data_IF_257211936423
#
_entry.id   IF_257211936423
#
_cell.length_a   1.000
_cell.length_b   1.000
_cell.length_c   1.000
_cell.angle_alpha   90.00
_cell.angle_beta   90.00
_cell.angle_gamma   90.00
#
_symmetry.space_group_name_H-M   'P 1'
#
loop_
_entity.id
_entity.type
_entity.pdbx_description
1 polymer ?
#
# COMPACT_ATOMS: atom_id res chain seq x y z
N UNK A 1 -27.41 -11.79 -11.50
CA UNK A 1 -27.34 -10.53 -11.75
C UNK A 1 -25.67 -11.27 -12.36
N UNK A 2 -25.25 -11.16 -13.32
CA UNK A 2 -23.69 -12.05 -13.71
C UNK A 2 -22.74 -10.82 -12.62
N UNK A 3 -21.88 -11.73 -12.52
CA UNK A 3 -20.83 -11.06 -12.23
C UNK A 3 -19.82 -10.28 -12.80
N UNK A 4 -19.62 -10.71 -14.03
CA UNK A 4 -18.92 -9.80 -15.21
C UNK A 4 -19.37 -8.64 -15.44
N UNK A 5 -21.05 -8.52 -15.33
CA UNK A 5 -21.70 -7.72 -15.28
C UNK A 5 -21.85 -6.42 -14.33
N UNK A 6 -21.17 -6.88 -13.40
CA UNK A 6 -21.11 -5.91 -12.12
C UNK A 6 -19.78 -5.27 -12.23
N UNK A 7 -18.48 -5.90 -12.84
CA UNK A 7 -17.38 -4.94 -13.24
C UNK A 7 -17.55 -3.54 -13.79
N UNK A 8 -18.61 -3.99 -15.04
CA UNK A 8 -18.97 -2.78 -16.16
C UNK A 8 -20.10 -1.87 -15.29
N UNK A 9 -21.08 -2.06 -15.00
CA UNK A 9 -22.23 -1.62 -14.45
C UNK A 9 -22.29 -1.30 -12.56
N UNK A 10 -21.53 -2.27 -12.04
CA UNK A 10 -21.62 -1.12 -10.79
C UNK A 10 -20.31 -1.54 -9.98
N UNK A 11 -19.24 -1.24 -10.79
CA UNK A 11 -18.04 -1.27 -10.14
C UNK A 11 -17.51 -1.19 -8.47
N UNK A 12 -18.02 -0.83 -7.80
CA UNK A 12 -18.27 -0.65 -5.95
C UNK A 12 -18.73 -1.88 -6.06
N UNK A 13 -19.42 -2.30 -6.43
CA UNK A 13 -20.31 -3.83 -5.90
C UNK A 13 -19.48 -5.07 -6.23
N UNK A 14 -18.92 -4.41 -7.46
CA UNK A 14 -17.73 -5.66 -8.09
C UNK A 14 -16.41 -5.74 -6.77
N UNK A 15 -16.19 -4.40 -6.12
CA UNK A 15 -14.98 -4.15 -5.71
C UNK A 15 -15.46 -4.38 -3.82
N UNK A 16 -16.80 -4.60 -3.67
CA UNK A 16 -16.79 -5.54 -2.71
C UNK A 16 -17.20 -7.18 -2.80
N UNK A 17 -16.97 -7.51 -3.16
CA UNK A 17 -16.99 -8.89 -3.94
C UNK A 17 -15.47 -9.67 -3.48
N UNK A 18 -14.17 -8.82 -4.07
CA UNK A 18 -13.72 -9.07 -4.57
C UNK A 18 -12.47 -8.98 -3.52
N UNK A 19 -13.12 -7.69 -2.41
CA UNK A 19 -12.53 -7.71 -0.87
C UNK A 19 -13.11 -8.96 -0.13
N UNK A 20 -14.36 -9.22 -0.26
CA UNK A 20 -15.11 -10.40 0.64
C UNK A 20 -14.79 -11.59 0.49
N UNK A 21 -14.12 -11.68 -0.90
CA UNK A 21 -14.61 -13.07 -1.51
C UNK A 21 -12.98 -13.53 -1.73
N UNK A 22 -12.63 -13.41 -2.59
CA UNK A 22 -11.18 -13.64 -3.48
C UNK A 22 -9.93 -13.42 -2.15
N UNK A 23 -9.29 -11.97 -1.81
CA UNK A 23 -8.57 -11.47 -0.91
C UNK A 23 -8.84 -11.94 0.33
N UNK A 24 -9.54 -11.83 1.31
CA UNK A 24 -10.12 -12.85 2.58
C UNK A 24 -9.58 -14.33 2.29
N UNK A 25 -9.97 -15.08 1.08
CA UNK A 25 -9.85 -16.46 0.80
C UNK A 25 -8.32 -16.36 0.78
N UNK A 26 -7.20 -15.64 0.29
CA UNK A 26 -6.10 -16.08 -0.40
C UNK A 26 -5.13 -15.79 1.13
N UNK A 27 -5.89 -14.77 1.71
CA UNK A 27 -5.23 -14.12 3.10
C UNK A 27 -5.65 -14.91 4.27
N UNK A 28 -6.43 -15.64 4.52
CA UNK A 28 -6.92 -16.65 5.40
C UNK A 28 -5.88 -17.93 4.95
N UNK A 29 -5.72 -18.45 3.62
CA UNK A 29 -4.98 -19.13 3.81
C UNK A 29 -3.57 -18.69 3.91
N UNK A 30 -2.89 -17.84 3.86
CA UNK A 30 -1.64 -17.03 4.58
C UNK A 30 -0.85 -17.18 5.55
N UNK A 31 -2.72 -16.99 6.35
CA UNK A 31 -2.15 -16.72 8.08
C UNK A 31 -1.86 -17.92 8.41
N UNK A 32 -2.34 -19.24 7.70
CA UNK A 32 -2.54 -20.81 7.98
C UNK A 32 -0.93 -20.99 8.18
N UNK A 33 0.20 -20.30 7.48
CA UNK A 33 1.89 -20.40 7.34
C UNK A 33 2.38 -19.70 8.80
N UNK A 34 3.39 -20.10 9.16
CA UNK A 34 4.57 -20.19 10.03
C UNK A 34 5.35 -19.32 9.58
N UNK A 35 5.49 -18.22 9.93
CA UNK A 35 6.85 -17.28 9.32
C UNK A 35 7.61 -16.55 10.47
N UNK A 36 9.14 -16.30 10.22
CA UNK A 36 9.77 -15.64 11.06
C UNK A 36 8.91 -14.40 11.19
N UNK A 37 9.43 -13.89 12.96
CA UNK A 37 9.00 -12.67 13.14
C UNK A 37 8.73 -11.36 12.46
N UNK A 38 9.95 -11.55 11.88
CA UNK A 38 9.90 -9.83 10.36
C UNK A 38 9.50 -10.31 9.08
N UNK A 39 8.82 -11.41 8.68
CA UNK A 39 7.90 -11.69 8.04
C UNK A 39 7.06 -11.72 8.43
N UNK A 40 6.45 -11.73 9.57
CA UNK A 40 4.88 -10.84 9.90
C UNK A 40 4.68 -9.76 9.32
N UNK A 41 5.70 -8.78 9.44
CA UNK A 41 5.12 -7.51 8.52
C UNK A 41 4.33 -7.44 7.35
N UNK A 42 4.63 -8.39 6.41
CA UNK A 42 4.51 -8.81 5.32
C UNK A 42 2.62 -8.73 5.51
N UNK A 43 2.50 -9.86 6.55
CA UNK A 43 0.90 -10.10 7.19
C UNK A 43 -0.18 -8.88 7.79
N UNK A 44 0.88 -7.69 8.77
CA UNK A 44 0.21 -6.46 8.75
C UNK A 44 0.26 -5.26 7.91
N UNK A 45 1.20 -5.22 6.49
CA UNK A 45 0.99 -4.55 5.59
C UNK A 45 -0.48 -5.02 4.45
N UNK A 46 -0.55 -6.61 4.45
CA UNK A 46 -1.91 -6.80 4.29
C UNK A 46 -3.15 -6.56 4.92
N UNK A 47 -3.32 -6.38 6.21
CA UNK A 47 -3.90 -5.99 6.97
C UNK A 47 -4.32 -4.57 7.12
N UNK A 48 -3.70 -3.49 6.67
CA UNK A 48 -3.28 -2.57 6.42
C UNK A 48 -4.22 -2.10 5.45
N UNK A 49 -3.74 -2.72 4.29
CA UNK A 49 -4.43 -2.52 3.01
C UNK A 49 -5.80 -2.94 3.25
N UNK A 50 -6.24 -4.04 3.32
CA UNK A 50 -7.67 -4.57 3.83
C UNK A 50 -8.52 -3.64 4.84
N UNK A 51 -7.94 -2.62 5.73
CA UNK A 51 -8.60 -1.71 6.49
C UNK A 51 -8.57 -0.23 5.57
N UNK A 52 -7.80 -0.16 4.78
CA UNK A 52 -7.84 0.89 3.73
C UNK A 52 -8.78 0.36 2.91
N UNK A 53 -8.61 -0.62 2.49
CA UNK A 53 -9.83 -1.22 1.30
C UNK A 53 -11.34 -1.05 1.79
N UNK A 54 -11.42 -1.36 2.73
CA UNK A 54 -12.60 -1.30 3.14
C UNK A 54 -13.08 0.21 3.46
N UNK A 55 -12.50 0.96 4.70
CA UNK A 55 -12.42 2.28 4.15
C UNK A 55 -12.71 3.10 3.10
N UNK A 56 -12.09 2.78 1.76
CA UNK A 56 -12.33 3.40 0.65
C UNK A 56 -13.96 2.80 0.27
N UNK A 57 -14.01 1.79 0.39
CA UNK A 57 -15.29 1.24 0.38
C UNK A 57 -16.46 2.32 0.68
N UNK A 58 -16.99 2.20 1.87
CA UNK A 58 -17.57 2.81 2.46
C UNK A 58 -17.79 4.16 2.27
N UNK A 59 -16.64 5.08 2.29
CA UNK A 59 -16.34 6.18 1.78
C UNK A 59 -16.98 6.81 0.01
N UNK A 60 -16.78 5.38 -0.60
CA UNK A 60 -17.02 5.35 -1.37
C UNK A 60 -18.21 5.42 -2.28
N UNK A 61 -19.38 5.25 -0.86
CA UNK A 61 -20.72 5.07 -1.09
C UNK A 61 -21.40 6.05 -0.91
N UNK A 62 -20.35 7.09 -0.44
CA UNK A 62 -20.77 8.55 -0.13
C UNK A 62 -21.24 8.86 1.42
N UNK A 63 -20.94 10.48 1.74
CA UNK A 63 -21.08 10.28 3.25
C UNK A 63 -22.36 11.88 3.42
N UNK A 64 -23.29 12.06 4.27
CA UNK A 64 -23.79 13.15 4.42
C UNK A 64 -22.92 14.77 4.52
N UNK A 65 -23.19 15.01 3.40
CA UNK A 65 -22.27 16.30 3.43
C UNK A 65 -23.07 17.51 4.39
N UNK A 66 -24.71 17.69 4.62
CA UNK A 66 -25.43 18.69 5.04
C UNK A 66 -26.62 18.54 5.44
N UNK A 67 -26.90 18.97 6.83
CA UNK A 67 -28.19 19.20 7.28
C UNK A 67 -29.67 19.55 6.59
N UNK A 68 -29.36 19.74 5.46
CA UNK A 68 -30.76 19.95 4.86
C UNK A 68 -31.60 18.76 4.32
N UNK A 69 -30.58 17.51 5.01
CA UNK A 69 -31.61 16.00 4.58
C UNK A 69 -32.77 16.19 5.79
N UNK A 70 -33.80 16.50 5.13
CA UNK A 70 -35.26 16.16 6.13
C UNK A 70 -34.98 14.48 5.78
N UNK A 71 -36.08 13.78 6.42
CA UNK A 71 -36.04 12.31 6.54
C UNK A 71 -36.81 11.78 5.58
N UNK A 72 -36.94 12.38 4.23
CA UNK A 72 -37.13 12.59 2.89
C UNK A 72 -36.66 11.98 1.93
N UNK A 73 -35.32 13.56 1.96
CA UNK A 73 -34.07 12.97 1.03
C UNK A 73 -32.96 13.05 1.60
N UNK A 74 -32.16 12.17 1.63
CA UNK A 74 -30.78 12.40 1.96
C UNK A 74 -29.76 12.33 0.72
N UNK A 75 -29.22 13.42 0.47
CA UNK A 75 -28.62 13.60 -0.64
C UNK A 75 -26.95 13.37 0.15
N UNK A 76 -26.67 11.97 -0.44
CA UNK A 76 -25.31 11.86 -0.10
C UNK A 76 -24.13 12.54 -0.96
N UNK A 77 -23.39 13.27 -0.18
CA UNK A 77 -22.22 14.00 -1.41
C UNK A 77 -20.66 12.84 -1.13
N UNK A 78 -20.15 13.04 -2.25
CA UNK A 78 -18.92 12.46 -2.06
C UNK A 78 -17.83 13.19 -1.98
N UNK A 79 -16.90 12.53 -0.18
CA UNK A 79 -15.42 12.71 0.04
C UNK A 79 -14.58 13.11 -0.76
N UNK A 80 -13.98 13.60 -1.50
CA UNK A 80 -13.24 14.02 -2.43
C UNK A 80 -11.85 13.77 -1.72
N UNK A 81 -11.49 14.61 -0.32
CA UNK A 81 -10.66 14.27 -0.14
C UNK A 81 -9.97 13.20 0.74
N UNK A 82 -10.73 12.91 1.94
CA UNK A 82 -11.01 11.36 2.66
C UNK A 82 -10.76 9.86 1.36
N UNK A 83 -11.22 9.81 0.37
CA UNK A 83 -11.62 8.85 -0.32
C UNK A 83 -10.61 8.74 -1.43
N UNK A 84 -9.40 10.33 -1.42
CA UNK A 84 -8.45 10.70 -2.38
C UNK A 84 -7.51 9.93 -1.59
N UNK A 85 -7.07 10.64 -0.47
CA UNK A 85 -6.00 9.99 1.00
C UNK A 85 -6.00 8.78 1.16
N UNK A 86 -7.20 8.12 1.13
CA UNK A 86 -7.00 6.61 2.14
C UNK A 86 -7.01 5.86 0.66
N UNK A 87 -6.98 6.02 -0.85
CA UNK A 87 -6.87 5.49 -2.38
C UNK A 87 -5.26 5.78 -2.39
N UNK A 88 -4.78 6.68 -1.75
CA UNK A 88 -3.19 7.07 -1.94
C UNK A 88 -2.63 6.47 -0.93
N UNK A 89 -2.93 5.79 0.35
CA UNK A 89 -2.56 5.16 1.11
C UNK A 89 -2.56 3.48 0.69
N UNK A 90 -3.43 2.89 0.20
CA UNK A 90 -3.92 1.77 -0.31
C UNK A 90 -2.76 1.52 -1.57
N UNK A 91 -2.60 2.82 -2.58
CA UNK A 91 -1.20 2.46 -3.32
C UNK A 91 0.23 2.36 -2.77
N UNK A 92 0.46 3.20 -1.47
CA UNK A 92 1.31 3.24 -0.72
C UNK A 92 1.93 1.77 -0.09
N UNK A 93 0.54 1.18 0.38
CA UNK A 93 0.88 -0.10 1.24
C UNK A 93 1.10 -1.19 0.46
N UNK A 94 0.53 -1.05 -0.54
CA UNK A 94 0.44 -2.44 -1.30
C UNK A 94 2.11 -2.22 -2.12
N UNK A 95 2.06 -1.19 -3.02
CA UNK A 95 3.62 -0.20 -3.45
C UNK A 95 4.88 -1.14 -2.13
N UNK A 96 4.65 -0.67 -0.85
CA UNK A 96 5.47 -1.32 0.05
C UNK A 96 5.19 -2.30 0.13
N UNK A 97 4.27 -3.48 0.46
CA UNK A 97 4.46 -4.87 0.49
C UNK A 97 5.11 -5.34 -0.48
N UNK A 98 4.58 -5.24 -1.99
CA UNK A 98 5.53 -5.44 -2.92
C UNK A 98 6.45 -5.41 -3.00
N UNK A 99 7.46 -4.21 -2.92
CA UNK A 99 8.73 -4.25 -2.97
C UNK A 99 9.92 -4.47 -1.74
N UNK A 100 9.11 -4.48 -0.72
CA UNK A 100 9.80 -5.86 0.22
C UNK A 100 10.01 -7.22 0.37
N UNK A 101 8.81 -7.24 -0.48
CA UNK A 101 8.54 -8.67 0.05
C UNK A 101 8.39 -10.14 -0.81
N UNK A 102 7.91 -9.16 -2.54
CA UNK A 102 7.95 -10.10 -3.74
C UNK A 102 9.28 -9.35 -4.38
N UNK A 103 9.06 -8.35 -4.86
CA UNK A 103 10.35 -7.99 -5.74
C UNK A 103 11.53 -8.50 -5.54
N UNK A 104 12.03 -8.47 -4.37
CA UNK A 104 13.34 -9.29 -3.97
C UNK A 104 13.48 -10.50 -4.59
N UNK A 105 15.06 -10.76 -4.93
CA UNK A 105 15.62 -11.96 -5.52
C UNK A 105 16.03 -13.22 -4.78
N UNK A 106 16.48 -12.20 -3.99
CA UNK A 106 16.79 -13.45 -2.80
C UNK A 106 16.37 -13.39 -1.51
N UNK A 107 16.56 -14.00 -0.29
CA UNK A 107 15.56 -13.74 1.15
C UNK A 107 16.72 -12.85 1.60
N UNK A 108 17.99 -12.78 1.32
CA UNK A 108 19.04 -11.54 1.99
C UNK A 108 18.73 -10.79 1.58
N UNK A 109 18.29 -10.22 0.44
CA UNK A 109 18.16 -8.99 -0.64
C UNK A 109 16.41 -8.56 0.00
N UNK A 110 15.40 -9.41 0.47
CA UNK A 110 14.37 -9.39 1.05
C UNK A 110 14.22 -8.64 2.44
N UNK A 111 15.22 -9.67 3.44
CA UNK A 111 15.76 -9.09 4.94
C UNK A 111 16.24 -7.90 4.79
N UNK A 112 17.30 -7.38 3.70
CA UNK A 112 18.02 -5.95 3.99
C UNK A 112 16.64 -4.64 3.54
N UNK A 113 15.99 -5.35 2.38
CA UNK A 113 14.68 -4.46 2.59
C UNK A 113 14.37 -3.75 3.40
N UNK A 114 13.58 -5.05 4.13
CA UNK A 114 13.10 -4.85 5.47
C UNK A 114 13.26 -4.21 6.87
N UNK A 115 15.03 -4.52 6.81
CA UNK A 115 15.98 -3.73 7.91
C UNK A 115 15.87 -2.34 7.60
N UNK A 116 16.13 -1.77 5.99
CA UNK A 116 16.00 -0.38 5.87
C UNK A 116 15.13 0.04 6.23
N UNK A 117 13.80 -0.29 5.74
CA UNK A 117 12.56 0.01 5.86
C UNK A 117 12.43 0.19 7.48
N UNK A 118 12.61 -0.58 8.55
CA UNK A 118 12.48 -0.52 10.17
C UNK A 118 12.93 0.25 10.44
N UNK A 119 15.01 0.82 9.78
CA UNK A 119 15.48 1.69 10.32
C UNK A 119 15.08 2.82 10.01
N UNK A 120 14.31 3.14 8.94
CA UNK A 120 13.84 4.32 8.27
C UNK A 120 12.71 4.73 9.13
N UNK A 121 12.01 4.06 9.20
CA UNK A 121 11.22 4.23 10.31
C UNK A 121 11.46 4.73 12.09
N UNK A 122 12.05 3.96 12.10
CA UNK A 122 13.09 4.56 13.62
C UNK A 122 13.51 6.11 14.00
N UNK A 123 14.28 6.61 12.14
CA UNK A 123 14.86 7.60 12.23
C UNK A 123 13.43 8.28 12.08
N UNK A 124 12.62 8.31 11.22
CA UNK A 124 11.21 9.50 11.69
C UNK A 124 11.01 9.58 12.86
N UNK A 125 10.67 8.06 13.55
CA UNK A 125 9.90 8.35 14.40
C UNK A 125 11.19 9.75 15.70
N UNK A 126 12.40 9.56 15.40
CA UNK A 126 12.96 10.53 16.75
C UNK A 126 13.20 11.87 15.83
N UNK A 127 12.49 11.98 14.80
CA UNK A 127 11.98 13.40 14.62
C UNK A 127 10.42 14.46 15.36
N UNK A 128 9.94 13.43 16.10
CA UNK A 128 8.72 13.96 16.97
C UNK A 128 9.49 14.36 18.21
N UNK A 129 8.41 15.65 18.34
CA UNK A 129 9.78 16.90 19.63
C UNK A 129 8.69 16.11 20.90
N UNK A 130 8.73 15.02 21.34
CA UNK A 130 7.97 14.53 22.41
C UNK A 130 9.11 15.36 24.11
N UNK A 131 7.95 15.80 24.85
CA UNK A 131 8.14 16.37 25.93
C UNK A 131 8.49 15.14 27.17
N UNK A 132 9.85 14.34 27.36
CA UNK A 132 9.57 13.49 28.11
C UNK A 132 9.70 13.69 29.80
N UNK A 133 9.50 14.82 29.88
CA UNK A 133 9.47 15.58 31.41
C UNK A 133 8.12 15.38 31.68
N UNK A 134 7.67 16.02 30.97
CA UNK A 134 5.89 16.17 31.35
C UNK A 134 5.13 14.19 30.79
N UNK A 135 6.34 13.93 29.75
CA UNK A 135 5.64 12.33 29.63
C UNK A 135 6.24 11.08 30.13
N UNK A 136 6.53 11.23 31.53
CA UNK A 136 7.71 9.97 32.21
C UNK A 136 7.16 8.89 31.36
N UNK A 137 6.15 8.25 31.23
CA UNK A 137 6.09 7.05 30.80
C UNK A 137 5.81 6.76 29.27
N UNK A 138 6.48 7.62 28.66
CA UNK A 138 7.06 7.74 27.39
C UNK A 138 8.43 7.54 27.25
N UNK A 139 9.30 7.16 28.75
CA UNK A 139 10.95 6.86 28.52
C UNK A 139 10.82 5.64 27.88
N UNK A 140 10.35 4.81 28.37
CA UNK A 140 10.86 3.39 28.15
C UNK A 140 10.38 2.76 26.78
N UNK A 141 9.21 3.37 26.10
CA UNK A 141 9.49 3.41 24.85
C UNK A 141 10.17 3.84 23.59
N UNK A 142 10.62 5.01 24.22
CA UNK A 142 12.13 5.84 23.97
C UNK A 142 13.60 4.66 23.88
N UNK A 143 13.48 4.23 25.28
CA UNK A 143 14.55 3.42 25.27
C UNK A 143 14.90 2.23 24.50
N UNK A 144 13.48 2.00 24.35
CA UNK A 144 13.42 0.84 23.59
C UNK A 144 13.28 0.55 21.87
N UNK A 145 13.14 1.78 21.44
CA UNK A 145 13.80 2.60 19.86
C UNK A 145 14.66 2.57 19.91
N UNK A 146 15.91 3.16 20.67
CA UNK A 146 17.03 3.05 20.54
C UNK A 146 17.41 1.82 20.59
N UNK A 147 17.30 0.51 21.64
CA UNK A 147 17.67 -0.61 21.82
C UNK A 147 17.04 -1.39 19.99
N UNK A 148 16.16 -1.41 19.97
CA UNK A 148 15.33 -1.79 18.00
C UNK A 148 16.66 -0.90 17.06
N UNK A 149 16.99 0.19 17.46
CA UNK A 149 17.63 0.69 16.44
C UNK A 149 19.06 0.67 16.54
N UNK A 150 19.53 0.20 17.28
CA UNK A 150 20.99 -0.24 17.47
C UNK A 150 21.21 -1.83 16.70
N UNK A 151 20.24 -2.45 17.20
CA UNK A 151 20.47 -4.25 16.73
C UNK A 151 20.03 -3.91 15.25
N UNK A 152 19.09 -3.59 14.95
CA UNK A 152 18.76 -3.35 13.28
C UNK A 152 19.90 -2.82 12.33
N UNK A 153 20.78 -1.39 12.70
CA UNK A 153 21.99 -1.44 12.42
C UNK A 153 23.25 -2.55 12.39
N UNK A 154 23.21 -3.16 13.57
CA UNK A 154 24.03 -4.64 13.43
C UNK A 154 23.80 -5.60 12.56
N UNK A 155 22.09 -5.91 12.91
CA UNK A 155 21.69 -7.13 11.43
C UNK A 155 21.73 -6.68 9.91
N UNK A 156 21.74 -5.42 9.40
CA UNK A 156 21.88 -4.72 8.46
C UNK A 156 23.66 -5.36 7.81
N UNK A 157 24.18 -4.98 8.61
CA UNK A 157 25.69 -5.14 8.20
C UNK A 157 26.25 -7.12 8.16
N UNK A 158 25.24 -7.71 9.23
CA UNK A 158 25.89 -8.76 9.11
C UNK A 158 24.95 -9.61 7.78
N UNK A 159 24.28 -8.86 7.52
CA UNK A 159 22.99 -9.65 5.89
C UNK A 159 24.08 -9.76 4.78
N UNK A 160 23.87 -10.96 4.40
CA UNK A 160 24.71 -11.35 3.06
C UNK A 160 24.46 -10.41 1.93
N UNK A 161 23.51 -9.58 1.73
CA UNK A 161 23.45 -8.65 0.42
C UNK A 161 23.99 -7.41 0.82
N UNK A 162 24.21 -7.09 1.80
CA UNK A 162 24.89 -5.97 2.51
C UNK A 162 26.21 -5.89 1.51
N UNK A 163 27.19 -7.43 2.10
CA UNK A 163 28.43 -7.46 1.80
C UNK A 163 28.40 -7.79 0.17
N UNK A 164 27.71 -8.43 -0.43
CA UNK A 164 27.63 -8.42 -2.00
C UNK A 164 27.61 -7.23 -2.64
N UNK A 165 27.48 -5.75 -2.07
CA UNK A 165 27.14 -4.46 -2.71
C UNK A 165 28.60 -3.94 -2.85
N UNK A 166 29.19 -3.36 -4.04
CA UNK A 166 30.22 -2.19 -3.53
C UNK A 166 30.14 -1.45 -2.84
N UNK A 167 31.19 -0.63 -2.19
CA UNK A 167 30.40 0.03 -1.07
C UNK A 167 29.91 1.28 -1.38
N UNK A 168 30.48 2.07 -3.03
CA UNK A 168 29.66 3.26 -3.60
C UNK A 168 28.54 2.88 -3.86
N UNK A 169 27.91 1.82 -4.09
CA UNK A 169 26.77 1.41 -4.54
C UNK A 169 25.64 1.35 -2.82
N UNK A 170 26.19 0.49 -2.10
CA UNK A 170 25.43 0.72 -0.71
C UNK A 170 25.27 2.03 -0.11
N UNK A 171 26.64 3.00 -0.51
CA UNK A 171 26.55 4.49 0.34
C UNK A 171 25.44 5.25 -0.46
N UNK A 172 24.77 4.76 -1.74
CA UNK A 172 24.01 5.51 -2.31
C UNK A 172 22.65 4.82 -1.87
N UNK A 173 22.01 4.35 -0.24
CA UNK A 173 21.06 3.61 0.20
C UNK A 173 21.45 3.57 1.61
N UNK A 174 22.65 3.37 1.89
CA UNK A 174 23.16 3.23 3.75
C UNK A 174 24.04 3.80 4.41
N UNK A 175 23.91 4.74 5.10
CA UNK A 175 25.12 5.54 5.54
C UNK A 175 24.48 5.91 6.78
N UNK A 176 24.76 5.29 8.38
CA UNK A 176 24.25 5.08 9.33
C UNK A 176 24.84 6.49 10.36
N UNK A 177 26.15 6.94 9.98
CA UNK A 177 26.62 8.09 10.60
C UNK A 177 25.85 9.36 9.86
N UNK A 178 25.14 9.32 8.70
CA UNK A 178 24.46 10.38 8.20
C UNK A 178 22.45 10.16 8.35
N UNK A 179 22.41 8.94 9.09
CA UNK A 179 20.86 8.69 9.40
C UNK A 179 20.07 8.74 7.83
N UNK A 180 20.78 7.80 7.03
CA UNK A 180 20.49 7.48 5.63
C UNK A 180 20.16 6.34 5.95
N UNK A 181 18.70 5.55 4.94
CA UNK A 181 18.50 4.40 5.23
C UNK A 181 17.16 4.35 4.31
N UNK A 182 17.60 4.30 2.75
CA UNK A 182 16.70 4.46 2.05
C UNK A 182 16.70 2.77 1.12
N UNK A 183 15.28 2.30 1.79
CA UNK A 183 14.20 0.87 1.50
C UNK A 183 14.15 1.48 0.33
N UNK A 184 13.76 2.32 -0.69
CA UNK A 184 13.10 2.35 -1.08
C UNK A 184 14.53 2.20 -2.84
N UNK A 185 14.73 1.45 -3.69
CA UNK A 185 15.12 1.25 -4.16
C UNK A 185 15.89 0.49 -5.49
N UNK A 186 15.74 0.24 -6.65
CA UNK A 186 16.03 -0.75 -7.97
C UNK A 186 17.44 -0.87 -7.93
N UNK A 187 17.64 -2.13 -8.31
CA UNK A 187 18.75 -2.87 -8.47
C UNK A 187 19.11 -3.26 -10.18
N UNK A 188 19.73 -2.26 -10.90
CA UNK A 188 19.46 -2.83 -12.82
C UNK A 188 20.54 -4.22 -13.01
N UNK A 189 20.85 -4.63 -14.18
CA UNK A 189 21.04 -5.85 -14.26
C UNK A 189 22.84 -5.81 -14.23
N UNK A 190 23.46 -4.79 -13.91
CA UNK A 190 24.60 -5.01 -13.74
C UNK A 190 25.00 -4.16 -12.00
N UNK A 191 24.27 -4.95 -11.20
CA UNK A 191 24.13 -4.81 -9.83
C UNK A 191 24.29 -3.31 -9.46
N UNK A 192 23.96 -2.18 -10.18
CA UNK A 192 23.83 -0.81 -9.75
C UNK A 192 22.75 -0.15 -9.58
N UNK A 193 22.82 0.28 -7.95
CA UNK A 193 22.11 0.60 -7.05
C UNK A 193 21.32 1.68 -7.54
N UNK A 194 19.91 1.96 -8.10
CA UNK A 194 19.07 3.52 -7.86
C UNK A 194 18.15 3.76 -6.91
N UNK A 195 18.84 4.48 -5.99
CA UNK A 195 17.60 5.49 -5.14
C UNK A 195 16.04 5.43 -6.24
N UNK A 196 15.41 5.85 -4.96
CA UNK A 196 13.82 6.11 -5.74
C UNK A 196 12.97 6.68 -4.83
N UNK A 197 12.08 7.63 -5.58
CA UNK A 197 10.87 8.19 -5.07
C UNK A 197 9.79 6.74 -5.10
N UNK A 198 8.84 7.35 -3.62
CA UNK A 198 7.89 6.20 -4.17
C UNK A 198 6.83 6.25 -5.02
N UNK A 199 6.41 7.19 -5.62
CA UNK A 199 6.12 7.62 -7.14
C UNK A 199 6.91 6.54 -8.41
N UNK A 200 8.38 6.46 -8.25
CA UNK A 200 8.94 5.78 -9.30
C UNK A 200 8.98 4.18 -8.83
N UNK A 201 8.82 3.80 -7.77
CA UNK A 201 8.10 2.36 -7.31
C UNK A 201 6.41 2.24 -7.89
N UNK A 202 6.16 3.15 -8.19
CA UNK A 202 4.32 3.00 -8.38
C UNK A 202 4.65 2.62 -9.95
N UNK A 203 5.49 3.35 -10.64
CA UNK A 203 5.75 3.33 -11.91
C UNK A 203 6.55 2.15 -12.40
N UNK A 204 7.17 1.45 -11.81
CA UNK A 204 7.72 -0.06 -12.03
C UNK A 204 6.72 -1.07 -11.55
N UNK A 205 5.82 -0.64 -10.74
CA UNK A 205 5.19 -2.05 -9.96
C UNK A 205 3.90 -2.33 -10.92
N UNK A 206 3.52 -0.93 -10.74
CA UNK A 206 2.16 -0.64 -11.80
C UNK A 206 2.74 0.10 -13.18
N UNK A 207 2.94 -0.56 -14.34
CA UNK A 207 2.99 -0.42 -15.20
C UNK A 207 2.03 0.75 -16.45
N UNK A 208 1.16 1.05 -15.70
CA UNK A 208 0.03 2.06 -16.43
C UNK A 208 0.06 3.66 -15.68
N UNK A 209 -0.10 4.52 -16.49
CA UNK A 209 -0.17 5.76 -16.43
C UNK A 209 -1.86 5.89 -15.91
N UNK A 210 -2.36 4.98 -15.59
CA UNK A 210 -3.59 5.26 -14.69
C UNK A 210 -3.35 5.22 -13.22
N UNK A 211 -2.48 4.34 -12.88
CA UNK A 211 -1.92 4.39 -11.49
C UNK A 211 -0.90 5.34 -10.82
N UNK A 212 -0.04 6.46 -11.94
CA UNK A 212 0.58 7.09 -12.05
C UNK A 212 -0.13 8.95 -12.03
N UNK A 213 -0.94 8.92 -12.37
CA UNK A 213 -2.11 9.67 -12.60
C UNK A 213 -2.87 9.46 -11.47
N UNK A 214 -3.59 8.63 -10.83
CA UNK A 214 -4.21 8.23 -9.59
C UNK A 214 -3.13 8.65 -8.68
N UNK A 215 -2.29 8.67 -8.65
CA UNK A 215 -1.06 8.67 -7.30
C UNK A 215 -1.13 10.31 -7.50
N UNK A 216 -1.16 11.00 -8.35
CA UNK A 216 -0.72 12.46 -8.50
C UNK A 216 -1.78 12.95 -7.93
N UNK A 217 -2.95 12.48 -8.94
CA UNK A 217 -3.91 13.12 -8.48
C UNK A 217 -4.71 13.38 -6.77
N UNK A 218 -4.06 12.42 -6.75
CA UNK A 218 -4.68 11.41 -5.22
C UNK A 218 -4.14 12.52 -3.65
N UNK A 219 -2.55 12.56 -4.12
CA UNK A 219 -1.72 13.87 -3.38
C UNK A 219 -2.01 15.05 -3.64
N UNK A 220 -2.45 15.81 -4.82
CA UNK A 220 -2.99 17.22 -4.94
C UNK A 220 -4.46 17.32 -3.73
N UNK A 221 -5.21 16.12 -3.80
CA UNK A 221 -6.23 16.46 -2.76
C UNK A 221 -6.37 15.96 -1.52
N UNK A 222 -4.66 15.36 -1.01
CA UNK A 222 -4.73 14.81 0.43
C UNK A 222 -4.31 16.46 1.15
N UNK A 223 -3.99 17.56 0.33
CA UNK A 223 -3.56 18.90 0.76
C UNK A 223 -4.52 19.84 -0.07
N UNK A 224 -4.30 20.91 1.51
CA UNK A 224 -5.30 22.03 0.81
C UNK A 224 -4.88 22.75 0.19
N UNK A 225 -4.33 22.67 -0.98
CA UNK A 225 -4.04 23.15 -2.24
C UNK A 225 -4.74 23.77 -3.30
N UNK A 226 -4.66 24.83 -4.32
CA UNK A 226 -5.96 25.45 -4.94
C UNK A 226 -6.34 25.29 -5.56
N UNK A 227 -5.91 23.63 -6.25
CA UNK A 227 -6.44 22.67 -7.23
C UNK A 227 -7.57 21.62 -6.33
N UNK A 228 -7.46 21.37 -5.31
CA UNK A 228 -8.31 20.33 -4.43
C UNK A 228 -9.28 21.40 -3.91
N UNK A 229 -9.17 22.70 -3.59
CA UNK A 229 -10.30 23.26 -3.22
C UNK A 229 -11.06 24.20 -4.63
N UNK A 230 -10.60 24.07 -5.58
CA UNK A 230 -11.20 24.86 -6.06
C UNK A 230 -12.48 23.12 -7.22
N UNK A 231 -11.45 22.06 -7.25
CA UNK A 231 -12.67 20.56 -7.47
C UNK A 231 -13.59 20.84 -6.14
N UNK A 232 -13.21 21.15 -5.05
CA UNK A 232 -14.39 20.87 -4.13
C UNK A 232 -15.24 21.95 -3.78
N UNK A 233 -15.05 22.82 -4.84
CA UNK A 233 -16.25 23.79 -4.91
C UNK A 233 -16.95 23.40 -6.15
N UNK A 234 -16.34 22.87 -6.65
CA UNK A 234 -17.53 22.46 -8.22
C UNK A 234 -18.33 20.79 -7.82
N UNK A 235 -17.50 20.40 -6.90
CA UNK A 235 -18.59 18.75 -6.50
C UNK A 235 -19.16 18.82 -5.06
N UNK A 236 -18.65 19.61 -4.25
CA UNK A 236 -19.84 19.71 -2.75
C UNK A 236 -21.38 20.21 -3.06
N UNK A 237 -22.19 19.52 -2.03
CA UNK A 237 -23.71 19.89 -2.42
C UNK A 237 -24.02 18.78 -3.49
N UNK A 238 -23.57 18.88 -4.57
CA UNK A 238 -23.84 17.96 -6.04
C UNK A 238 -24.11 16.18 -5.18
N UNK A 239 -24.98 15.53 -5.87
CA UNK A 239 -25.29 13.71 -5.66
C UNK A 239 -23.94 13.23 -6.13
N UNK A 240 -23.74 12.53 -5.55
CA UNK A 240 -22.42 11.62 -6.04
C UNK A 240 -22.61 10.98 -7.37
N UNK A 241 -22.10 11.04 -8.59
CA UNK A 241 -21.91 10.44 -9.75
C UNK A 241 -20.98 9.28 -9.98
N UNK A 242 -21.11 8.69 -10.73
CA UNK A 242 -20.40 7.42 -11.03
C UNK A 242 -19.27 8.08 -12.03
N UNK A 243 -18.91 9.11 -12.55
CA UNK A 243 -18.26 9.97 -13.40
C UNK A 243 -17.26 10.02 -12.07
N UNK A 244 -17.06 10.35 -10.90
CA UNK A 244 -16.39 10.74 -9.88
C UNK A 244 -15.89 9.65 -9.06
N UNK A 245 -16.74 8.45 -9.04
CA UNK A 245 -16.32 7.02 -8.10
C UNK A 245 -15.67 6.33 -8.87
N UNK A 246 -16.37 6.25 -10.66
CA UNK A 246 -15.97 4.61 -11.05
C UNK A 246 -14.13 4.96 -10.80
N UNK A 247 -13.54 6.09 -11.60
CA UNK A 247 -12.37 5.73 -11.96
C UNK A 247 -11.55 5.19 -11.20
N UNK A 248 -11.34 5.45 -9.56
CA UNK A 248 -10.45 5.33 -8.70
C UNK A 248 -11.21 4.22 -8.25
N UNK A 249 -12.10 3.55 -8.14
CA UNK A 249 -12.94 2.15 -7.44
C UNK A 249 -12.43 1.24 -8.95
N UNK A 250 -12.29 1.76 -9.90
CA UNK A 250 -11.72 0.22 -10.88
C UNK A 250 -10.31 0.33 -10.46
N UNK A 251 -9.38 1.34 -10.55
CA UNK A 251 -8.07 1.50 -9.81
C UNK A 251 -7.81 0.30 -8.58
N UNK A 252 -8.49 0.45 -7.73
CA UNK A 252 -9.09 -0.15 -6.37
C UNK A 252 -9.12 -1.63 -6.65
N UNK A 253 -9.87 -2.12 -7.56
CA UNK A 253 -10.37 -3.18 -8.02
C UNK A 253 -8.59 -3.79 -8.34
N UNK A 254 -8.18 -3.39 -9.25
CA UNK A 254 -6.73 -4.03 -9.95
C UNK A 254 -5.81 -3.83 -8.39
N UNK A 255 -6.10 -3.05 -7.90
CA UNK A 255 -4.85 -2.90 -7.28
C UNK A 255 -5.00 -4.26 -6.21
N UNK A 256 -6.45 -4.32 -6.03
CA UNK A 256 -6.61 -5.50 -5.26
C UNK A 256 -6.18 -7.12 -5.89
N UNK A 257 -6.50 -7.14 -6.82
CA UNK A 257 -6.25 -8.37 -8.23
C UNK A 257 -4.68 -8.08 -7.58
N UNK A 258 -3.56 -7.13 -7.71
CA UNK A 258 -2.27 -7.18 -7.86
C UNK A 258 -1.70 -7.43 -6.66
N UNK A 259 -2.54 -7.16 -5.44
CA UNK A 259 -1.84 -7.39 -3.81
C UNK A 259 -2.85 -9.12 -3.89
N UNK A 260 -3.28 -9.71 -4.29
CA UNK A 260 -3.73 -11.31 -3.90
C UNK A 260 -2.56 -11.92 -5.18
N UNK A 261 -2.67 -11.93 -6.36
CA UNK A 261 -1.28 -12.71 -6.96
C UNK A 261 -0.27 -12.19 -6.27
N UNK A 262 0.22 -11.26 -5.83
CA UNK A 262 1.54 -11.00 -4.83
C UNK A 262 1.40 -11.82 -4.00
N UNK A 263 0.15 -12.01 -3.07
CA UNK A 263 0.59 -12.51 -1.55
C UNK A 263 0.69 -14.34 -2.25
N UNK A 264 0.11 -14.88 -3.10
CA UNK A 264 -0.30 -16.19 -3.87
C UNK A 264 1.78 -16.48 -4.19
N UNK A 265 2.33 -15.21 -4.90
CA UNK A 265 4.39 -15.10 -5.27
C UNK A 265 4.59 -15.48 -3.89
N UNK A 266 4.22 -15.17 -2.66
CA UNK A 266 4.91 -15.34 -1.44
C UNK A 266 4.37 -16.29 -0.13
N UNK A 267 3.59 -17.40 -0.79
CA UNK A 267 2.82 -17.89 0.19
C UNK A 267 1.96 -18.93 -0.57
N UNK A 268 2.89 -20.30 -0.46
CA UNK A 268 1.59 -21.21 -0.83
C UNK A 268 0.68 -21.69 -0.55
N UNK A 269 0.05 -21.73 0.37
CA UNK A 269 -1.49 -21.99 1.04
C UNK A 269 -2.10 -20.85 0.50
N UNK A 270 -1.69 -20.01 0.60
CA UNK A 270 -2.22 -18.69 -0.01
C UNK A 270 -2.22 -19.32 -1.71
N UNK A 271 -2.11 -19.23 -2.49
CA UNK A 271 -2.41 -20.42 -3.45
C UNK A 271 -3.09 -21.08 -3.59
N UNK A 272 -2.50 -22.07 -2.86
CA UNK A 272 -4.13 -23.09 -2.89
C UNK A 272 -5.14 -22.79 -3.05
N UNK A 273 -5.40 -21.35 -2.04
CA UNK A 273 -6.82 -21.16 -1.86
C UNK A 273 -6.94 -20.40 -2.95
N UNK A 274 -5.39 -19.37 -3.59
CA UNK A 274 -6.56 -19.10 -5.04
C UNK A 274 -7.21 -20.00 -5.83
N UNK A 275 -6.37 -20.94 -5.89
CA UNK A 275 -6.63 -21.85 -7.38
C UNK A 275 -8.22 -22.86 -7.16
N UNK A 276 -8.75 -22.78 -5.61
CA UNK A 276 -9.62 -23.14 -4.95
C UNK A 276 -11.00 -22.25 -5.31
N UNK A 277 -10.99 -21.20 -5.87
CA UNK A 277 -11.68 -19.88 -6.49
C UNK A 277 -12.62 -19.81 -7.56
N UNK A 278 -13.69 -19.62 -7.77
CA UNK A 278 -14.22 -19.60 -9.36
C UNK A 278 -13.26 -19.24 -10.21
N UNK A 279 -13.53 -20.15 -11.62
CA UNK A 279 -12.96 -19.65 -12.89
C UNK A 279 -12.72 -18.48 -13.00
N UNK A 280 -13.67 -17.71 -13.08
CA UNK A 280 -13.75 -16.52 -13.25
C UNK A 280 -13.10 -15.28 -12.49
N UNK A 281 -12.81 -15.61 -11.28
CA UNK A 281 -12.32 -14.94 -10.35
C UNK A 281 -10.62 -15.15 -10.96
N UNK A 282 -10.00 -16.34 -11.00
CA UNK A 282 -8.99 -16.49 -11.24
C UNK A 282 -8.55 -16.10 -12.28
N UNK A 283 -9.42 -16.13 -13.45
CA UNK A 283 -8.90 -15.92 -14.87
C UNK A 283 -8.90 -13.91 -14.59
N UNK A 284 -9.58 -13.31 -14.16
CA UNK A 284 -9.73 -12.29 -13.68
C UNK A 284 -8.32 -11.41 -12.96
N UNK A 285 -8.14 -11.97 -12.23
CA UNK A 285 -6.83 -11.42 -11.15
C UNK A 285 -5.52 -11.90 -12.26
N UNK A 286 -5.38 -12.85 -12.68
CA UNK A 286 -4.37 -13.21 -13.05
C UNK A 286 -4.32 -12.49 -14.53
N UNK A 287 -5.06 -12.00 -15.09
CA UNK A 287 -5.72 -11.30 -16.54
C UNK A 287 -5.17 -9.94 -16.21
N UNK A 288 -5.55 -9.34 -15.09
CA UNK A 288 -5.44 -8.06 -15.14
C UNK A 288 -3.61 -7.46 -14.30
N UNK A 289 -3.06 -8.84 -13.53
CA UNK A 289 -1.81 -8.46 -13.29
C UNK A 289 -1.16 -8.83 -14.91
N UNK A 290 -1.61 -9.74 -15.67
CA UNK A 290 -0.53 -9.70 -16.78
C UNK A 290 -0.45 -8.38 -17.41
N UNK A 291 -1.73 -7.34 -17.00
CA UNK A 291 -2.03 -6.81 -18.51
C UNK A 291 -1.59 -5.18 -17.67
N UNK A 292 -1.17 -5.13 -16.30
CA UNK A 292 -0.90 -4.21 -15.81
C UNK A 292 1.08 -4.08 -15.81
N UNK A 293 1.47 -5.14 -15.97
CA UNK A 293 3.15 -6.17 -15.43
C UNK A 293 3.47 -6.04 -16.65
N UNK A 294 2.99 -6.48 -18.19
CA UNK A 294 3.47 -6.27 -19.31
C UNK A 294 4.12 -4.78 -19.32
#
# INVERSE_FOLDING_TARGET
MDINELLYHNPLTFYEHILLGPLTHVYYGKKQTNVPSWMNYSNLLIDKFAIHSSSFFHLSEGIIEHKGSTDKIKIKGYDLFTVNSVFRVMIETYITFNHIFVESKSEYEKQFRFYLWKIDGLFEKKKFKIDYESLPELKPVQEKDKQELSEMLELVKKNPFYNSLEPSELAKIYDPEKRKSLWKFAIAENNKIRPLKIIELVEQICKTDAFINAYKYSSVHSHSGFISIEHFEKTRSKPISDKYTDPLTRLAIYLTALIIEDICIIDENARIQFLSLPAFFQDFITGINKSIRA
#
